data_IF_259602639356
#
_entry.id   IF_259602639356
#
_cell.length_a   1.000
_cell.length_b   1.000
_cell.length_c   1.000
_cell.angle_alpha   90.00
_cell.angle_beta   90.00
_cell.angle_gamma   90.00
#
_symmetry.space_group_name_H-M   'P 1'
#
loop_
_entity.id
_entity.type
_entity.pdbx_description
1 polymer ?
#
# COMPACT_ATOMS: atom_id res chain seq x y z
N UNK A 1 -1.48 21.87 5.47
CA UNK A 1 -1.01 20.36 5.58
C UNK A 1 0.24 19.93 5.23
N UNK A 2 1.37 19.04 5.77
CA UNK A 2 2.41 18.28 5.44
C UNK A 2 2.17 17.88 4.01
N UNK A 3 3.28 18.18 2.39
CA UNK A 3 3.44 17.61 1.37
C UNK A 3 3.83 16.46 1.42
N UNK A 4 3.42 15.54 0.73
CA UNK A 4 3.93 14.09 0.02
C UNK A 4 3.09 12.83 0.90
N UNK A 5 3.58 12.05 1.45
CA UNK A 5 2.91 10.73 1.82
C UNK A 5 3.33 10.58 2.85
N UNK A 6 2.36 10.59 4.07
CA UNK A 6 2.62 10.15 5.18
C UNK A 6 1.52 9.36 6.16
N UNK A 7 1.93 8.67 7.74
CA UNK A 7 0.93 7.90 8.05
C UNK A 7 0.23 6.66 6.88
N UNK A 8 1.44 5.57 6.71
CA UNK A 8 0.82 4.69 6.46
C UNK A 8 0.26 3.58 7.72
N UNK A 9 -1.18 3.33 7.45
CA UNK A 9 -1.94 2.81 8.20
C UNK A 9 -2.27 1.53 8.01
N UNK A 10 -2.27 1.13 7.23
CA UNK A 10 -2.15 -0.40 6.76
C UNK A 10 -1.67 -0.73 5.58
N UNK A 11 -1.17 -1.88 5.96
CA UNK A 11 -0.01 -2.66 4.69
C UNK A 11 -0.32 -4.15 4.68
N UNK A 12 -0.16 -4.73 3.59
CA UNK A 12 0.83 -6.12 3.57
C UNK A 12 1.96 -5.87 3.57
N UNK A 13 2.53 -6.06 4.01
CA UNK A 13 4.01 -5.76 3.62
C UNK A 13 4.77 -7.00 3.34
N UNK A 14 5.98 -6.88 2.34
CA UNK A 14 6.82 -8.34 2.17
C UNK A 14 7.50 -8.76 3.22
N UNK A 15 7.72 -10.14 3.12
CA UNK A 15 8.42 -10.98 4.23
C UNK A 15 10.29 -10.59 4.44
N UNK A 16 10.95 -9.41 3.99
CA UNK A 16 11.94 -9.07 3.99
C UNK A 16 12.86 -9.95 3.24
N UNK A 17 12.63 -10.83 2.92
CA UNK A 17 13.80 -12.40 2.07
C UNK A 17 14.39 -11.64 1.20
N UNK A 18 14.57 -10.16 0.62
CA UNK A 18 15.07 -9.27 -0.36
C UNK A 18 16.27 -9.56 0.07
N UNK A 19 16.90 -8.71 1.39
CA UNK A 19 18.18 -9.02 2.24
C UNK A 19 19.37 -9.50 1.79
N UNK A 20 18.90 -10.76 1.63
CA UNK A 20 20.10 -11.71 0.87
C UNK A 20 20.50 -11.00 -0.30
N UNK A 21 20.10 -10.41 -0.87
CA UNK A 21 20.24 -10.42 -2.71
C UNK A 21 21.03 -8.74 -2.65
N UNK A 22 21.23 -8.12 -1.50
CA UNK A 22 21.85 -6.79 -0.76
C UNK A 22 21.27 -5.73 -1.38
N UNK A 23 22.12 -4.64 -2.35
CA UNK A 23 20.96 -3.71 -2.65
C UNK A 23 19.88 -3.63 -3.50
N UNK A 24 19.26 -4.65 -3.51
CA UNK A 24 17.66 -4.76 -4.48
C UNK A 24 16.81 -4.38 -3.56
N UNK A 25 17.19 -3.13 -3.03
CA UNK A 25 15.66 -2.29 -1.91
C UNK A 25 14.54 -1.96 -2.49
N UNK A 26 14.40 -2.62 -3.79
CA UNK A 26 13.05 -1.94 -4.03
C UNK A 26 11.88 -2.53 -3.91
N UNK A 27 11.90 -3.69 -2.97
CA UNK A 27 10.76 -4.28 -2.00
C UNK A 27 10.76 -3.26 -0.94
N UNK A 28 9.26 -3.02 -0.66
CA UNK A 28 8.60 -1.84 -0.50
C UNK A 28 7.45 -2.77 0.11
N UNK A 29 6.47 -2.44 0.62
CA UNK A 29 4.54 -3.01 0.89
C UNK A 29 4.08 -3.06 0.23
N UNK A 30 3.59 -4.52 -0.45
CA UNK A 30 3.28 -4.79 -1.56
C UNK A 30 1.85 -4.31 -1.96
N UNK A 31 0.61 -3.99 -1.53
CA UNK A 31 -0.23 -3.37 -0.61
C UNK A 31 -0.04 -2.47 0.40
N UNK A 32 -0.60 -1.18 0.24
CA UNK A 32 -0.68 -0.43 1.88
C UNK A 32 -1.44 0.85 1.30
N UNK A 33 -2.17 1.64 2.03
CA UNK A 33 -2.61 2.82 2.65
C UNK A 33 -1.90 4.04 3.77
N UNK A 34 -1.62 4.98 2.71
CA UNK A 34 -1.67 6.11 3.02
C UNK A 34 -2.15 7.69 3.44
N UNK A 35 -2.14 8.70 3.80
CA UNK A 35 -2.09 9.70 3.50
C UNK A 35 -1.33 10.85 2.47
N UNK A 36 -1.94 10.83 1.55
CA UNK A 36 -1.43 11.59 0.48
C UNK A 36 -1.55 13.26 -0.06
N UNK A 37 -0.74 14.04 0.66
CA UNK A 37 -1.04 15.81 0.41
C UNK A 37 -0.02 15.92 -0.67
N UNK A 38 -1.32 16.69 -1.99
CA UNK A 38 -0.49 17.42 -3.17
C UNK A 38 -1.54 18.74 -3.16
N UNK A 39 -0.47 19.43 -3.21
CA UNK A 39 -1.00 21.26 -3.51
C UNK A 39 -2.40 21.53 -2.57
N UNK A 40 -1.42 21.08 -0.87
CA UNK A 40 -2.82 21.26 -0.12
C UNK A 40 -4.14 20.89 0.17
N UNK A 41 -4.10 19.53 -0.75
CA UNK A 41 -5.35 18.25 -0.50
C UNK A 41 -4.65 17.04 -0.25
N UNK A 42 -5.16 16.68 0.83
CA UNK A 42 -5.11 15.46 1.82
C UNK A 42 -6.07 14.43 0.76
N UNK A 43 -4.89 13.24 0.76
CA UNK A 43 -6.26 12.20 0.25
C UNK A 43 -5.61 10.74 1.09
N UNK A 44 -6.88 9.57 0.95
CA UNK A 44 -6.29 8.36 1.40
C UNK A 44 -5.73 7.82 -0.35
N UNK A 45 -4.66 7.42 -0.10
CA UNK A 45 -3.46 6.55 -1.33
C UNK A 45 -3.56 4.74 -1.19
N UNK A 46 -3.88 4.13 -2.20
CA UNK A 46 -3.85 3.30 -2.39
C UNK A 46 -2.58 3.15 -3.14
N UNK A 47 -0.95 2.31 -2.66
CA UNK A 47 -0.39 2.01 -3.46
C UNK A 47 -0.05 0.65 -3.27
N UNK A 48 0.47 -0.12 -4.86
CA UNK A 48 0.20 -1.11 -4.99
C UNK A 48 2.00 -1.60 -6.04
N UNK A 49 2.93 -2.73 -5.11
CA UNK A 49 4.29 -2.91 -5.82
C UNK A 49 4.31 -3.93 -5.79
N UNK A 50 4.59 -4.50 -7.14
CA UNK A 50 5.41 -6.10 -7.39
C UNK A 50 5.82 -6.54 -8.75
N UNK A 51 6.22 -7.42 -9.10
CA UNK A 51 6.95 -7.92 -10.09
C UNK A 51 8.62 -8.04 -10.05
N UNK A 52 9.20 -7.71 -11.27
CA UNK A 52 10.93 -7.90 -10.19
C UNK A 52 11.05 -7.19 -9.24
N UNK A 53 11.88 -7.81 -8.36
CA UNK A 53 12.61 -7.24 -7.15
C UNK A 53 13.69 -6.05 -7.63
N UNK A 54 13.94 -5.82 -9.13
CA UNK A 54 15.21 -5.15 -9.07
C UNK A 54 14.35 -3.79 -9.73
N UNK A 55 13.24 -4.07 -10.45
CA UNK A 55 12.22 -2.86 -10.92
C UNK A 55 10.86 -3.21 -11.33
N UNK A 56 10.62 -3.05 -10.03
CA UNK A 56 8.98 -3.40 -9.24
C UNK A 56 8.06 -2.35 -10.30
N UNK A 57 6.73 -2.59 -10.51
CA UNK A 57 5.45 -1.63 -11.07
C UNK A 57 4.89 -1.68 -9.75
N UNK A 58 4.86 0.20 -9.47
CA UNK A 58 3.87 0.61 -8.61
C UNK A 58 3.08 1.31 -9.24
N UNK A 59 1.89 1.13 -8.88
CA UNK A 59 0.66 1.95 -9.08
C UNK A 59 0.05 2.58 -8.12
N UNK A 60 -0.44 3.70 -7.97
CA UNK A 60 -0.97 4.58 -6.41
C UNK A 60 -2.43 5.48 -7.29
N UNK A 61 -3.11 5.23 -6.31
CA UNK A 61 -4.78 5.32 -6.42
C UNK A 61 -5.48 6.32 -5.49
N UNK A 62 -5.27 7.46 -5.70
CA UNK A 62 -5.74 8.11 -4.90
C UNK A 62 -7.04 8.27 -4.75
N UNK A 63 -7.71 8.26 -3.12
CA UNK A 63 -9.28 8.27 -2.91
C UNK A 63 -9.91 9.57 -3.23
N UNK A 64 -10.90 10.15 -2.58
CA UNK A 64 -11.27 11.79 -2.42
C UNK A 64 -10.68 11.95 -1.42
N UNK A 65 -11.26 13.41 -1.38
CA UNK A 65 -10.48 14.23 0.11
C UNK A 65 -10.54 13.43 0.70
N UNK A 66 -9.59 13.51 2.05
CA UNK A 66 -9.26 13.26 3.39
C UNK A 66 -10.71 14.03 4.03
N UNK A 67 -11.10 13.83 5.01
CA UNK A 67 -12.26 14.26 6.42
C UNK A 67 -11.63 13.93 7.32
N UNK A 68 -11.09 14.52 7.96
CA UNK A 68 -10.66 14.40 9.76
C UNK A 68 -12.54 13.98 10.46
N UNK A 69 -12.33 13.21 11.68
CA UNK A 69 -12.98 12.85 12.11
C UNK A 69 -14.48 12.60 11.55
N UNK A 70 -14.22 11.55 10.47
CA UNK A 70 -14.54 10.45 9.25
C UNK A 70 -14.46 9.31 9.89
N UNK A 71 -14.95 8.11 10.16
CA UNK A 71 -15.10 6.29 10.18
C UNK A 71 -14.69 6.09 8.83
N UNK A 72 -14.13 5.72 7.91
CA UNK A 72 -13.64 4.91 6.73
C UNK A 72 -14.35 3.73 6.98
N UNK A 73 -15.40 3.49 5.83
CA UNK A 73 -15.23 1.93 5.56
C UNK A 73 -14.16 1.60 4.84
N UNK A 74 -13.08 0.31 5.06
CA UNK A 74 -12.50 0.05 4.25
C UNK A 74 -12.20 -1.52 3.90
N UNK A 75 -12.49 -1.70 2.40
CA UNK A 75 -12.68 -3.16 2.04
C UNK A 75 -11.77 -3.06 0.63
N UNK A 76 -10.56 -4.45 0.96
CA UNK A 76 -9.65 -4.55 -0.43
C UNK A 76 -9.83 -5.84 -0.27
N UNK A 77 -9.32 -6.42 -1.37
CA UNK A 77 -9.36 -8.00 -2.16
C UNK A 77 -8.53 -7.87 -3.00
N UNK A 78 -7.47 -8.95 -2.60
CA UNK A 78 -6.23 -9.16 -3.07
C UNK A 78 -5.68 -10.65 -3.93
N UNK A 79 -5.16 -10.49 -4.57
CA UNK A 79 -5.09 -11.90 -5.49
C UNK A 79 -3.38 -11.83 -5.40
N UNK A 80 -2.90 -12.99 -4.40
CA UNK A 80 -1.62 -12.67 -4.56
C UNK A 80 -0.46 -13.62 -5.92
N UNK A 81 0.19 -12.69 -6.60
CA UNK A 81 0.73 -13.14 -7.68
C UNK A 81 1.95 -12.04 -8.44
N UNK A 82 3.16 -12.86 -8.38
CA UNK A 82 3.93 -11.84 -9.06
C UNK A 82 3.83 -11.73 -10.52
N UNK A 83 2.53 -12.34 -11.40
CA UNK A 83 2.40 -12.24 -12.79
C UNK A 83 1.07 -11.38 -12.79
N UNK A 84 1.31 -10.30 -14.03
CA UNK A 84 0.44 -9.24 -13.15
C UNK A 84 -0.73 -9.33 -14.45
N UNK A 85 -0.96 -10.71 -14.79
CA UNK A 85 -2.65 -11.03 -15.27
C UNK A 85 -2.94 -11.98 -14.51
N UNK A 86 -2.15 -12.49 -13.30
CA UNK A 86 -2.90 -13.44 -12.27
C UNK A 86 -3.42 -12.45 -11.09
N UNK A 87 -2.24 -11.51 -10.82
CA UNK A 87 -2.51 -10.52 -9.39
C UNK A 87 -3.52 -9.64 -10.23
N UNK A 88 -4.31 -9.39 -8.82
CA UNK A 88 -5.30 -8.47 -8.68
C UNK A 88 -5.36 -7.86 -7.50
N UNK A 89 -5.85 -6.70 -7.27
CA UNK A 89 -6.27 -5.58 -6.14
C UNK A 89 -7.58 -5.11 -6.58
N UNK A 90 -8.57 -5.24 -5.32
CA UNK A 90 -9.82 -4.35 -5.44
C UNK A 90 -9.53 -3.88 -4.28
N UNK A 91 -10.15 -2.11 -4.68
CA UNK A 91 -10.58 -1.11 -2.59
C UNK A 91 -11.50 -0.87 -2.84
N UNK A 92 -12.18 -0.48 -2.38
CA UNK A 92 -13.50 0.00 -1.81
C UNK A 92 -12.97 0.58 -0.31
N UNK A 93 -14.02 2.37 -0.59
CA UNK A 93 -13.99 3.35 0.59
C UNK A 93 -15.24 3.73 0.39
N UNK A 94 -16.23 3.68 2.24
CA UNK A 94 -17.30 4.09 2.17
C UNK A 94 -18.27 2.91 0.96
N UNK A 95 -18.25 1.76 0.83
CA UNK A 95 -18.83 1.14 -0.04
C UNK A 95 -18.16 1.36 -1.48
N UNK A 96 -18.21 2.62 -1.92
CA UNK A 96 -17.91 3.02 -3.49
C UNK A 96 -16.41 2.39 -3.93
N UNK A 97 -16.27 1.49 -5.05
CA UNK A 97 -15.62 0.81 -5.67
C UNK A 97 -14.56 2.14 -6.03
N UNK A 98 -13.38 2.01 -5.47
CA UNK A 98 -12.07 3.19 -5.92
C UNK A 98 -11.13 1.91 -7.15
N UNK A 99 -10.74 1.18 -6.88
CA UNK A 99 -9.94 0.24 -7.76
C UNK A 99 -10.29 -1.43 -8.08
N UNK A 100 -10.11 -1.35 -9.32
CA UNK A 100 -10.40 -3.20 -9.74
C UNK A 100 -9.43 -3.66 -11.14
N UNK A 101 -8.60 -4.07 -11.04
CA UNK A 101 -7.38 -4.31 -12.28
C UNK A 101 -6.40 -5.36 -11.96
N UNK A 102 -6.09 -6.08 -12.81
CA UNK A 102 -5.05 -6.85 -12.87
C UNK A 102 -4.08 -6.33 -13.01
N UNK A 103 -3.06 -7.00 -11.90
CA UNK A 103 -1.70 -6.09 -11.61
C UNK A 103 -0.81 -7.89 -10.38
N UNK A 104 0.88 -7.17 -10.48
CA UNK A 104 1.54 -7.97 -10.19
C UNK A 104 1.50 -7.49 -8.57
N UNK A 105 1.31 -8.17 -7.74
CA UNK A 105 0.79 -7.79 -6.36
C UNK A 105 2.13 -8.84 -5.44
N UNK A 106 2.88 -9.92 -5.87
CA UNK A 106 3.89 -10.10 -5.08
C UNK A 106 5.72 -9.73 -6.13
N UNK A 107 6.63 -9.89 -5.30
CA UNK A 107 7.83 -9.51 -6.08
C UNK A 107 8.07 -10.98 -6.65
N UNK A 108 8.78 -10.88 -8.03
CA UNK A 108 9.79 -12.17 -8.07
C UNK A 108 11.07 -11.60 -7.96
N UNK A 109 12.00 -12.40 -7.28
CA UNK A 109 13.73 -12.28 -6.52
C UNK A 109 14.69 -12.84 -7.91
N UNK A 110 15.56 -12.11 -7.72
CA UNK A 110 16.72 -12.76 -8.68
C UNK A 110 17.13 -13.86 -8.76
N UNK A 111 16.77 -14.90 -7.38
CA UNK A 111 16.40 -16.23 -7.65
C UNK A 111 15.38 -16.97 -8.37
N UNK A 112 14.48 -15.98 -8.57
CA UNK A 112 13.19 -16.70 -8.84
C UNK A 112 12.38 -17.08 -7.83
N UNK A 113 12.69 -16.80 -6.14
CA UNK A 113 12.11 -17.03 -5.53
C UNK A 113 10.84 -15.55 -5.47
N UNK A 114 9.90 -16.16 -4.97
CA UNK A 114 8.51 -14.98 -4.64
C UNK A 114 8.32 -14.63 -2.92
N UNK A 115 8.30 -12.94 -2.68
CA UNK A 115 8.05 -12.64 -1.45
C UNK A 115 6.94 -13.58 -1.36
N UNK A 116 6.76 -13.29 -0.30
CA UNK A 116 5.11 -13.49 0.74
C UNK A 116 4.76 -12.10 1.17
N UNK A 117 3.79 -11.92 2.59
CA UNK A 117 3.16 -11.31 2.55
C UNK A 117 2.68 -10.95 4.40
N UNK A 118 2.06 -10.40 4.90
CA UNK A 118 1.79 -10.66 6.12
C UNK A 118 1.35 -8.87 6.57
N UNK A 119 -0.03 -9.23 7.40
CA UNK A 119 -0.49 -7.71 7.41
C UNK A 119 -0.24 -6.90 8.92
N UNK A 120 -0.17 -5.82 8.33
CA UNK A 120 -0.09 -4.87 9.46
C UNK A 120 -0.80 -3.42 9.66
N UNK A 121 -1.60 -3.10 10.46
CA UNK A 121 -2.46 -1.98 10.81
C UNK A 121 -1.61 -1.12 11.92
N UNK A 122 -1.21 0.01 11.78
CA UNK A 122 0.14 1.05 13.06
C UNK A 122 -0.45 2.40 12.52
N UNK A 123 0.44 2.84 12.58
CA UNK A 123 0.51 4.47 12.65
C UNK A 123 1.51 4.74 12.42
N UNK A 124 2.18 4.76 11.08
CA UNK A 124 3.54 5.14 10.67
C UNK A 124 4.00 6.37 10.21
N UNK A 125 4.12 7.06 10.91
CA UNK A 125 4.03 8.89 10.46
C UNK A 125 5.44 9.05 9.29
N UNK A 126 6.36 8.26 8.99
CA UNK A 126 7.27 8.36 8.10
C UNK A 126 8.00 9.74 8.56
N UNK A 127 7.82 10.47 7.34
CA UNK A 127 8.54 12.42 7.38
C UNK A 127 8.00 12.85 8.38
N UNK A 128 6.51 12.78 8.59
CA UNK A 128 5.47 13.55 9.09
C UNK A 128 5.77 14.23 10.43
N UNK A 129 6.08 15.59 10.59
CA UNK A 129 6.65 16.18 11.41
C UNK A 129 5.47 16.58 12.37
N UNK A 130 4.27 16.53 12.05
CA UNK A 130 3.04 17.26 12.86
C UNK A 130 2.45 15.83 13.33
N UNK A 131 2.10 16.14 14.78
CA UNK A 131 1.33 14.76 15.61
C UNK A 131 -0.17 14.86 15.13
N UNK A 132 -0.16 13.62 14.78
CA UNK A 132 -1.39 12.94 14.39
C UNK A 132 -2.10 11.73 15.51
N UNK A 133 -3.42 11.75 15.57
CA UNK A 133 -3.84 10.84 15.96
C UNK A 133 -4.85 9.87 14.98
N UNK A 134 -4.66 8.43 14.79
CA UNK A 134 -5.32 7.42 13.81
C UNK A 134 -6.34 6.26 14.84
N UNK A 135 -7.69 6.74 14.77
CA UNK A 135 -7.78 5.33 14.96
C UNK A 135 -8.90 4.49 14.22
N UNK A 136 -8.80 3.20 14.68
CA UNK A 136 -8.94 1.98 13.99
C UNK A 136 -9.39 0.84 14.54
N UNK A 137 -10.68 -0.02 13.54
CA UNK A 137 -11.83 -0.62 14.47
C UNK A 137 -12.26 -1.48 13.49
N UNK A 138 -12.63 -2.79 13.37
CA UNK A 138 -13.52 -3.57 12.39
C UNK A 138 -12.49 -4.38 11.65
N UNK A 139 -10.87 -4.77 11.96
CA UNK A 139 -10.28 -5.58 11.19
C UNK A 139 -10.38 -6.76 11.33
N UNK A 140 -10.63 -7.62 10.15
CA UNK A 140 -10.50 -9.16 10.14
C UNK A 140 -9.87 -9.77 8.63
#
# INVERSE_FOLDING_TARGET
>A
AVPGEWNLFAQWHNDDGWTKFGQTTAELSNVDWMVSNQNGVSRIRLRIMGGSSSAPTTIRVDGPRLRTDHWYDFRARTVWSPDPSRGRVQWWLDGKRLYSRHVATLYTRPDGSVSSVYFILDHYRRHAETTTTIFLDGAR
#
